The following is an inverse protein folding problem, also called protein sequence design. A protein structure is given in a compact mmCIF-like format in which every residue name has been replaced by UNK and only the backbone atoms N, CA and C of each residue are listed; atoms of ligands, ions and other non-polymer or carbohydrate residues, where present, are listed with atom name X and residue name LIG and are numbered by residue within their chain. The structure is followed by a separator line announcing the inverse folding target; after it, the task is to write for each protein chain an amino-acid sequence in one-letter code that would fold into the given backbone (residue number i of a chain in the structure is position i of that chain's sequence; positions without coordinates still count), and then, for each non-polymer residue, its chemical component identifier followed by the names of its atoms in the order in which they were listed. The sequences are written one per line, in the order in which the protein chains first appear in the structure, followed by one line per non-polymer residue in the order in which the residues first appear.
data_IF_255916441120
#
_entry.id   IF_255916441120
#
_cell.length_a   1.000
_cell.length_b   1.000
_cell.length_c   1.000
_cell.angle_alpha   90.00
_cell.angle_beta   90.00
_cell.angle_gamma   90.00
#
_symmetry.space_group_name_H-M   'P 1'
#
loop_
_entity.id
_entity.type
_entity.pdbx_description
1 polymer ?
#
# COMPACT_ATOMS: atom_id res chain seq x y z
N UNK A 1 20.81 15.28 23.06
CA UNK A 1 21.60 13.79 22.11
C UNK A 1 20.87 14.48 20.73
N UNK A 2 21.65 14.54 19.75
CA UNK A 2 20.90 14.59 18.47
C UNK A 2 21.23 13.16 18.02
N UNK A 3 19.23 12.44 17.78
CA UNK A 3 19.06 11.44 17.72
C UNK A 3 18.94 11.46 16.11
N UNK A 4 20.29 10.60 15.77
CA UNK A 4 21.02 10.40 14.34
C UNK A 4 19.72 9.19 13.58
N UNK A 5 19.19 9.77 12.71
CA UNK A 5 17.81 9.03 12.12
C UNK A 5 18.77 7.85 11.49
N UNK A 6 18.35 6.74 11.84
CA UNK A 6 18.86 5.56 11.12
C UNK A 6 17.58 5.49 10.30
N UNK A 7 18.38 5.66 8.91
CA UNK A 7 17.79 5.39 7.63
C UNK A 7 16.75 4.01 7.55
N UNK A 8 16.68 2.97 7.97
CA UNK A 8 15.99 2.05 7.94
C UNK A 8 14.90 2.09 8.94
N UNK A 9 14.69 3.20 9.58
CA UNK A 9 13.53 3.63 10.49
C UNK A 9 12.75 4.84 9.96
N UNK A 10 11.11 4.74 10.21
CA UNK A 10 10.40 6.12 9.89
C UNK A 10 10.90 7.24 10.64
N UNK A 11 10.29 8.24 9.80
CA UNK A 11 10.70 9.82 10.46
C UNK A 11 10.53 10.02 12.38
N UNK A 12 10.09 8.99 13.04
CA UNK A 12 9.85 9.23 14.11
C UNK A 12 11.06 8.17 14.96
N UNK A 13 11.10 7.62 14.22
CA UNK A 13 13.11 6.63 15.19
C UNK A 13 12.50 5.57 15.57
N UNK A 14 10.98 4.69 15.38
CA UNK A 14 9.86 3.76 16.53
C UNK A 14 9.91 2.98 15.86
N UNK A 15 9.28 2.52 14.47
CA UNK A 15 8.86 1.88 13.38
C UNK A 15 10.08 1.37 12.13
N UNK A 16 10.80 -0.03 12.09
CA UNK A 16 11.94 -0.26 11.26
C UNK A 16 10.62 -0.31 10.11
N UNK A 17 11.06 0.61 9.26
CA UNK A 17 10.38 0.72 7.44
C UNK A 17 11.08 -0.37 6.47
N UNK A 18 12.15 -0.41 6.73
CA UNK A 18 12.90 -1.76 5.65
C UNK A 18 12.22 -3.47 6.41
N UNK A 19 11.39 -3.39 7.48
CA UNK A 19 10.88 -4.89 7.93
C UNK A 19 9.32 -4.40 7.74
N UNK A 20 8.98 -5.52 6.84
CA UNK A 20 6.94 -5.88 6.73
C UNK A 20 6.52 -6.22 7.92
N UNK A 21 7.04 -7.12 8.73
CA UNK A 21 6.50 -7.49 10.18
C UNK A 21 6.74 -6.07 10.76
N UNK A 22 6.93 -5.14 11.00
CA UNK A 22 7.62 -4.43 11.80
C UNK A 22 6.58 -3.24 11.48
N UNK A 23 6.20 -2.74 10.30
CA UNK A 23 5.09 -1.96 9.61
C UNK A 23 3.58 -2.78 9.61
N UNK A 24 3.96 -4.13 9.40
CA UNK A 24 2.55 -4.77 9.60
C UNK A 24 1.61 -4.42 11.19
N UNK A 25 2.74 -4.25 12.38
CA UNK A 25 2.48 -4.50 13.67
C UNK A 25 1.90 -3.36 14.20
N UNK A 26 2.85 -2.06 13.47
CA UNK A 26 2.60 -0.90 14.21
C UNK A 26 1.23 -0.45 13.07
N UNK A 27 0.95 -0.99 11.67
CA UNK A 27 -0.58 -0.75 11.09
C UNK A 27 -1.17 -1.44 11.86
N UNK A 28 -1.46 -2.51 12.34
CA UNK A 28 -2.13 -3.32 13.06
C UNK A 28 -2.55 -3.18 14.51
N UNK A 29 -2.00 -2.26 15.39
CA UNK A 29 -1.59 -1.25 16.93
C UNK A 29 -3.05 -0.25 16.11
N UNK A 30 -2.60 0.44 15.05
CA UNK A 30 -3.53 1.95 15.18
C UNK A 30 -5.14 1.10 14.70
N UNK A 31 -4.96 -0.04 13.82
CA UNK A 31 -6.22 -0.57 13.48
C UNK A 31 -7.02 -0.56 14.73
N UNK A 32 -6.62 -1.48 15.45
CA UNK A 32 -7.43 -2.06 16.16
C UNK A 32 -7.66 -1.36 17.35
N UNK A 33 -7.25 -0.12 17.95
CA UNK A 33 -7.21 0.99 18.70
C UNK A 33 -8.41 1.33 18.29
N UNK A 34 -8.97 2.31 16.59
CA UNK A 34 -9.95 2.71 16.37
C UNK A 34 -10.79 1.95 15.75
N UNK A 35 -11.01 0.94 15.97
CA UNK A 35 -12.25 -0.10 15.02
C UNK A 35 -11.79 -1.21 15.84
N UNK A 36 -12.05 -1.68 17.36
CA UNK A 36 -12.18 -3.11 17.97
C UNK A 36 -13.58 -4.11 17.36
N UNK A 37 -12.53 -4.90 17.52
CA UNK A 37 -13.55 -6.04 16.21
C UNK A 37 -13.62 -6.02 15.06
N UNK A 38 -12.97 -5.42 14.35
CA UNK A 38 -13.07 -5.28 12.66
C UNK A 38 -11.46 -6.05 12.34
N UNK A 39 -11.90 -6.96 11.17
CA UNK A 39 -10.59 -7.94 11.29
C UNK A 39 -9.99 -7.43 10.58
N UNK A 40 -8.37 -7.95 11.26
CA UNK A 40 -7.21 -6.88 10.55
C UNK A 40 -6.95 -8.30 9.75
N UNK A 41 -7.11 -8.97 9.21
CA UNK A 41 -6.69 -10.70 8.69
C UNK A 41 -6.59 -10.04 7.14
N UNK A 42 -7.33 -9.30 6.74
CA UNK A 42 -7.34 -9.29 5.43
C UNK A 42 -5.93 -8.21 5.11
N UNK A 43 -5.77 -7.48 6.03
CA UNK A 43 -4.47 -6.23 5.90
C UNK A 43 -3.02 -7.31 6.43
N UNK A 44 -3.01 -8.02 7.27
CA UNK A 44 -2.34 -9.21 7.43
C UNK A 44 -1.88 -9.63 6.16
N UNK A 45 -2.70 -10.26 5.66
CA UNK A 45 -2.79 -11.16 4.41
C UNK A 45 -1.97 -10.05 3.11
N UNK A 46 -2.66 -9.56 2.73
CA UNK A 46 -2.00 -8.04 1.83
C UNK A 46 -0.35 -7.90 2.43
N UNK A 47 -0.11 -7.75 3.86
CA UNK A 47 1.67 -7.56 4.09
C UNK A 47 2.34 -8.51 3.46
N UNK A 48 1.92 -9.93 4.26
CA UNK A 48 2.30 -11.21 3.71
C UNK A 48 2.83 -11.18 2.18
N UNK A 49 1.60 -10.84 1.35
CA UNK A 49 2.11 -11.26 -0.47
C UNK A 49 2.91 -10.49 -0.97
N UNK A 50 2.29 -9.03 -0.63
CA UNK A 50 3.46 -7.58 -0.59
C UNK A 50 5.01 -8.62 -0.73
N UNK A 51 5.07 -8.80 0.93
CA UNK A 51 6.63 -9.49 0.75
C UNK A 51 6.91 -10.53 0.00
N UNK A 52 6.17 -11.49 -0.30
CA UNK A 52 6.58 -12.38 -1.58
C UNK A 52 7.03 -11.32 -2.63
N UNK A 53 5.49 -11.01 -3.25
CA UNK A 53 6.01 -10.10 -4.51
C UNK A 53 7.30 -9.41 -4.77
N UNK A 54 7.97 -8.63 -3.62
CA UNK A 54 8.82 -7.79 -3.40
C UNK A 54 10.20 -8.24 -3.42
N UNK A 55 10.00 -9.72 -2.57
CA UNK A 55 11.28 -10.79 -2.75
C UNK A 55 11.29 -11.08 -3.63
N UNK A 56 10.12 -11.46 -4.73
CA UNK A 56 10.52 -12.70 -5.39
C UNK A 56 10.11 -13.82 -4.94
N UNK A 57 9.82 -14.17 -4.35
CA UNK A 57 9.13 -15.23 -3.41
C UNK A 57 7.40 -15.38 -4.29
N UNK A 58 7.18 -14.42 -5.05
CA UNK A 58 5.54 -14.92 -5.33
C UNK A 58 6.17 -15.63 -6.75
N UNK A 59 4.95 -16.48 -6.84
CA UNK A 59 5.24 -17.88 -8.42
C UNK A 59 4.73 -16.54 -9.81
N UNK A 60 5.69 -16.58 -10.94
CA UNK A 60 5.46 -16.06 -12.07
C UNK A 60 6.17 -14.43 -11.96
N UNK A 61 6.82 -13.86 -10.63
CA UNK A 61 7.17 -12.32 -10.45
C UNK A 61 9.10 -12.62 -10.35
N UNK A 62 8.98 -11.39 -10.22
CA UNK A 62 10.99 -11.23 -10.13
C UNK A 62 10.59 -10.57 -8.71
N UNK A 63 11.39 -10.62 -7.93
CA UNK A 63 11.63 -9.25 -6.77
C UNK A 63 11.69 -7.74 -7.74
N UNK A 64 11.01 -7.11 -6.26
CA UNK A 64 11.50 -5.32 -7.23
C UNK A 64 13.16 -5.32 -7.22
N UNK A 65 13.26 -4.51 -8.69
CA UNK A 65 14.66 -4.06 -8.54
C UNK A 65 15.17 -2.66 -9.17
N UNK A 66 14.13 -2.20 -8.77
CA UNK A 66 14.32 -0.58 -8.36
C UNK A 66 15.15 0.41 -7.74
N UNK A 67 15.69 1.20 -7.65
CA UNK A 67 16.72 1.81 -6.58
C UNK A 67 15.89 2.31 -5.66
N UNK A 68 14.68 3.17 -5.69
CA UNK A 68 13.90 3.61 -4.97
C UNK A 68 12.58 3.59 -4.61
N UNK A 69 11.94 2.89 -5.47
CA UNK A 69 11.01 2.51 -5.82
C UNK A 69 10.67 0.80 -5.23
N UNK A 70 10.97 0.49 -3.75
CA UNK A 70 11.63 -0.35 -3.32
C UNK A 70 10.79 -0.79 -2.36
N UNK A 71 10.86 -2.04 -1.44
CA UNK A 71 10.15 -2.46 -0.25
C UNK A 71 10.31 -1.36 0.70
N UNK A 72 11.13 -0.60 0.83
CA UNK A 72 11.50 0.61 2.56
C UNK A 72 10.40 1.68 2.27
N UNK A 73 10.46 1.75 1.08
CA UNK A 73 9.65 3.26 0.24
C UNK A 73 8.28 2.95 0.18
N UNK A 74 7.77 1.91 0.01
CA UNK A 74 6.32 1.18 0.07
C UNK A 74 5.80 1.34 1.46
N UNK A 75 6.87 0.59 2.14
CA UNK A 75 5.94 0.38 3.35
C UNK A 75 6.41 1.73 4.49
N UNK A 76 7.53 2.93 4.65
CA UNK A 76 7.14 4.34 4.56
C UNK A 76 6.44 5.04 4.27
N UNK A 77 5.51 4.86 2.87
CA UNK A 77 4.37 5.43 2.57
C UNK A 77 3.62 4.82 3.07
N UNK A 78 2.91 3.32 3.28
CA UNK A 78 2.20 2.45 3.99
C UNK A 78 1.66 3.04 5.46
N UNK A 79 3.05 2.87 6.07
CA UNK A 79 2.80 3.38 7.86
C UNK A 79 2.69 4.85 7.35
N UNK A 80 3.28 6.29 7.04
CA UNK A 80 2.30 7.27 6.60
C UNK A 80 0.68 7.46 6.34
N UNK A 81 0.31 6.62 5.82
CA UNK A 81 -1.02 6.45 4.92
C UNK A 81 -1.85 6.28 6.79
N UNK A 82 -1.29 4.71 6.88
CA UNK A 82 -1.88 4.07 8.18
C UNK A 82 -2.33 5.73 9.22
N UNK A 83 -1.69 6.10 9.51
CA UNK A 83 -1.29 6.99 10.87
C UNK A 83 -1.68 8.51 10.27
N UNK A 84 -2.48 8.51 8.79
CA UNK A 84 -3.16 9.59 8.38
C UNK A 84 -4.57 9.35 8.77
N UNK A 85 -5.06 8.14 8.19
CA UNK A 85 -6.10 7.39 8.41
C UNK A 85 -6.38 7.50 9.78
N UNK A 86 -5.63 7.20 10.84
CA UNK A 86 -5.76 6.67 12.10
C UNK A 86 -6.15 8.45 13.06
N UNK A 87 -5.26 9.19 12.46
CA UNK A 87 -5.69 10.68 12.63
C UNK A 87 -6.94 11.22 12.90
N UNK A 88 -7.41 11.02 11.52
CA UNK A 88 -8.36 11.46 10.80
C UNK A 88 -9.76 10.58 11.37
N UNK A 89 -9.76 9.72 10.99
CA UNK A 89 -10.74 9.12 12.44
C UNK A 89 -10.94 9.10 13.72
N UNK A 90 -9.45 9.44 14.66
CA UNK A 90 -9.56 10.50 15.70
C UNK A 90 -10.58 11.36 15.70
N UNK A 91 -10.72 12.13 14.94
CA UNK A 91 -11.35 13.38 14.85
C UNK A 91 -12.83 13.63 14.16
N UNK A 92 -13.17 12.36 13.65
CA UNK A 92 -14.52 12.23 13.70
C UNK A 92 -15.13 11.08 13.61
N UNK A 93 -14.68 10.21 14.90
CA UNK A 93 -15.59 9.14 15.21
C UNK A 93 -16.80 9.31 16.10
N UNK A 94 -17.92 8.57 15.32
CA UNK A 94 -18.71 8.60 16.07
C UNK A 94 -19.46 9.99 15.44
N UNK A 95 -19.11 10.36 13.59
CA UNK A 95 -19.62 11.35 12.73
C UNK A 95 -20.37 10.62 11.98
N UNK A 96 -20.70 11.15 10.87
CA UNK A 96 -21.21 10.45 9.42
C UNK A 96 -20.41 11.07 8.81
N UNK A 97 -18.77 11.39 9.20
CA UNK A 97 -17.70 12.21 8.29
C UNK A 97 -16.93 10.58 8.84
N UNK A 98 -17.03 9.40 9.87
CA UNK A 98 -16.11 8.88 10.47
C UNK A 98 -15.55 7.75 8.84
N UNK A 99 -14.19 7.60 8.87
CA UNK A 99 -13.86 6.81 7.76
C UNK A 99 -14.07 5.70 7.45
N UNK A 100 -14.46 4.74 8.74
CA UNK A 100 -14.75 3.11 9.24
C UNK A 100 -13.68 1.87 8.75
N UNK A 101 -13.70 0.86 9.17
CA UNK A 101 -12.70 0.39 9.19
C UNK A 101 -12.81 -0.51 7.58
N UNK A 102 -13.43 -0.70 6.54
CA UNK A 102 -13.58 -1.05 5.82
C UNK A 102 -12.46 -0.34 4.77
N UNK A 103 -13.19 0.81 4.70
CA UNK A 103 -12.05 2.60 4.05
C UNK A 103 -11.03 2.51 4.72
N UNK A 104 -10.75 2.18 5.66
CA UNK A 104 -9.30 2.34 6.04
C UNK A 104 -8.49 1.00 6.27
N UNK A 105 -9.13 -0.38 5.98
CA UNK A 105 -8.38 -1.41 5.06
C UNK A 105 -8.15 -1.27 3.69
N UNK A 106 -9.07 -0.98 2.51
CA UNK A 106 -8.55 -0.37 1.51
C UNK A 106 -7.75 0.62 1.30
N UNK A 107 -7.66 1.93 1.99
CA UNK A 107 -6.49 2.40 1.42
C UNK A 107 -5.30 2.12 2.32
N UNK A 108 -5.27 1.37 3.06
CA UNK A 108 -3.74 0.61 3.62
C UNK A 108 -3.35 0.08 2.48
N UNK A 109 -4.01 -0.82 1.94
CA UNK A 109 -3.63 -1.91 1.04
C UNK A 109 -3.69 -1.10 -0.41
N UNK A 110 -3.78 -0.15 -0.79
CA UNK A 110 -3.49 0.91 -2.22
C UNK A 110 -1.99 1.85 -1.50
N UNK A 111 -2.09 1.92 -0.18
CA UNK A 111 -0.58 2.55 -0.14
C UNK A 111 0.23 1.02 -0.68
N UNK A 112 0.06 0.11 -0.03
CA UNK A 112 0.70 -0.88 0.26
C UNK A 112 1.13 -1.56 -1.33
N UNK A 113 0.34 -1.07 -2.42
CA UNK A 113 0.44 -1.86 -3.79
C UNK A 113 0.41 -0.44 -4.48
N UNK A 114 0.54 0.70 -4.30
CA UNK A 114 0.82 1.58 -5.32
C UNK A 114 1.89 1.62 -6.44
N UNK A 115 3.05 0.99 -5.96
CA UNK A 115 4.03 0.86 -7.00
C UNK A 115 4.22 -0.92 -7.24
N UNK A 116 3.42 -1.64 -6.74
CA UNK A 116 3.48 -2.95 -7.15
C UNK A 116 3.78 -3.31 -8.57
N UNK A 117 3.33 -2.09 -9.07
CA UNK A 117 3.31 -2.42 -11.21
C UNK A 117 4.49 -2.07 -11.43
N UNK A 118 5.88 -1.83 -10.41
CA UNK A 118 7.11 -2.11 -11.18
C UNK A 118 7.75 -3.96 -10.93
N UNK A 119 6.71 -4.19 -10.44
CA UNK A 119 7.43 -5.93 -10.77
C UNK A 119 7.14 -6.11 -11.67
N UNK A 120 8.19 -7.17 -12.09
CA UNK A 120 8.45 -7.89 -13.61
C UNK A 120 7.65 -9.08 -13.87
N UNK A 121 6.63 -9.49 -14.73
CA UNK A 121 6.80 -10.92 -14.54
C UNK A 121 7.50 -11.65 -15.24
N UNK A 122 8.10 -12.91 -15.26
CA UNK A 122 8.95 -14.07 -15.41
C UNK A 122 8.91 -14.07 -16.89
N UNK A 123 7.65 -13.49 -17.72
CA UNK A 123 7.70 -13.88 -19.37
C UNK A 123 8.19 -12.50 -19.67
N UNK A 124 7.95 -11.64 -19.04
CA UNK A 124 8.22 -9.90 -19.94
C UNK A 124 9.59 -10.11 -20.03
N UNK A 125 10.01 -9.69 -21.28
CA UNK A 125 10.79 -8.99 -22.13
C UNK A 125 11.79 -7.74 -21.37
N UNK A 126 11.18 -6.95 -20.47
CA UNK A 126 11.58 -5.58 -19.34
C UNK A 126 13.30 -6.35 -19.03
N UNK A 127 13.98 -5.21 -19.11
CA UNK A 127 15.48 -6.14 -18.50
C UNK A 127 15.17 -5.49 -17.00
N UNK A 128 14.73 -4.76 -16.28
CA UNK A 128 14.41 -4.44 -14.62
C UNK A 128 13.23 -3.44 -14.83
N UNK A 129 12.36 -3.47 -13.41
CA UNK A 129 11.22 -2.70 -13.16
C UNK A 129 10.99 -1.19 -13.92
N UNK A 130 12.59 -0.37 -13.24
CA UNK A 130 12.25 0.81 -13.98
C UNK A 130 11.82 1.07 -15.40
N UNK A 131 11.81 0.24 -16.26
CA UNK A 131 11.68 0.11 -17.66
C UNK A 131 10.02 0.53 -17.48
N UNK A 132 9.19 0.00 -16.18
CA UNK A 132 7.59 0.39 -16.31
C UNK A 132 7.55 2.02 -15.37
N UNK A 133 8.51 2.29 -15.37
CA UNK A 133 8.19 4.05 -14.78
C UNK A 133 6.72 5.06 -15.27
N UNK A 134 6.87 4.76 -16.56
CA UNK A 134 5.70 5.34 -17.78
C UNK A 134 4.21 4.38 -17.24
N UNK A 135 4.16 3.23 -16.74
CA UNK A 135 2.73 2.62 -16.63
C UNK A 135 2.60 2.06 -15.19
N UNK A 136 3.44 2.11 -14.50
CA UNK A 136 3.47 1.25 -13.38
C UNK A 136 2.07 1.57 -12.51
N UNK A 137 1.46 2.51 -12.43
CA UNK A 137 0.18 2.97 -11.93
C UNK A 137 -0.68 2.37 -12.23
N UNK A 138 -1.32 2.15 -13.66
CA UNK A 138 -1.70 1.17 -14.48
C UNK A 138 -2.21 0.00 -14.02
N UNK A 139 -0.25 -0.73 -13.99
CA UNK A 139 0.48 -1.60 -13.71
C UNK A 139 -0.39 -2.37 -12.15
N UNK A 140 0.05 -1.45 -11.43
CA UNK A 140 -0.70 -1.64 -9.80
C UNK A 140 -1.92 -1.57 -9.93
N UNK A 141 -3.22 -0.68 -10.55
CA UNK A 141 -4.12 -0.80 -10.34
C UNK A 141 -4.48 -2.38 -11.21
N UNK A 142 -4.23 -2.51 -12.21
CA UNK A 142 -4.62 -3.96 -12.73
C UNK A 142 -3.37 -5.05 -11.91
N UNK A 143 -3.20 -5.08 -10.90
CA UNK A 143 -2.40 -5.89 -10.10
C UNK A 143 -3.63 -6.06 -9.05
N UNK A 144 -3.84 -4.93 -8.74
CA UNK A 144 -5.13 -5.03 -7.37
C UNK A 144 -6.37 -5.73 -8.01
N UNK A 145 -6.96 -5.34 -9.19
CA UNK A 145 -8.14 -5.66 -9.97
C UNK A 145 -8.03 -7.45 -9.66
N UNK A 146 -7.17 -7.91 -9.75
CA UNK A 146 -6.99 -8.91 -9.45
C UNK A 146 -7.17 -9.55 -8.17
N UNK A 147 -6.20 -9.09 -7.42
CA UNK A 147 -5.62 -9.12 -6.06
C UNK A 147 -6.88 -9.13 -5.06
N UNK A 148 -7.26 -7.95 -4.56
CA UNK A 148 -8.12 -7.71 -4.00
C UNK A 148 -9.67 -8.27 -3.52
N UNK A 149 -10.39 -9.18 -4.94
CA UNK A 149 -11.35 -10.31 -4.57
C UNK A 149 -10.81 -11.50 -4.05
N UNK A 150 -9.22 -11.57 -4.17
CA UNK A 150 -8.74 -13.18 -3.52
C UNK A 150 -8.41 -12.51 -2.05
N UNK A 151 -8.92 -11.33 -1.25
CA UNK A 151 -8.66 -11.96 0.59
C UNK A 151 -10.04 -10.56 0.29
N UNK A 152 -11.17 -11.28 -0.02
CA UNK A 152 -12.47 -10.73 0.42
C UNK A 152 -12.63 -8.64 0.36
N UNK A 153 -11.71 -8.13 -0.59
CA UNK A 153 -11.73 -6.78 -0.87
C UNK A 153 -12.25 -6.63 -2.25
N UNK A 154 -12.66 -7.52 -2.82
CA UNK A 154 -13.59 -7.28 -4.55
C UNK A 154 -14.02 -6.08 -4.62
N UNK A 155 -15.25 -5.59 -3.89
CA UNK A 155 -15.59 -4.31 -4.01
C UNK A 155 -15.21 -3.15 -4.48
N UNK A 156 -13.57 -2.62 -3.43
CA UNK A 156 -13.02 -1.98 -3.84
C UNK A 156 -12.12 -1.63 -4.80
N UNK A 157 -12.13 -2.84 -5.95
CA UNK A 157 -11.12 -2.87 -7.47
C UNK A 157 -11.41 -1.64 -8.24
N UNK A 158 -12.82 -0.98 -7.98
CA UNK A 158 -13.35 0.50 -9.05
C UNK A 158 -12.65 1.65 -8.23
N UNK A 159 -12.85 1.58 -6.98
CA UNK A 159 -12.39 2.89 -6.50
C UNK A 159 -10.13 2.61 -6.27
N UNK A 160 -10.38 1.48 -5.85
CA UNK A 160 -8.66 1.35 -6.11
C UNK A 160 -8.12 1.71 -7.10
N UNK A 161 -8.78 1.18 -8.22
CA UNK A 161 -8.28 1.60 -9.25
C UNK A 161 -7.95 2.69 -9.88
N UNK A 162 -8.95 3.58 -9.38
CA UNK A 162 -8.95 5.31 -9.53
C UNK A 162 -8.66 5.92 -8.94
N UNK A 163 -8.24 5.57 -7.45
CA UNK A 163 -7.32 6.62 -6.48
C UNK A 163 -6.01 5.99 -6.74
N UNK A 164 -5.53 5.35 -6.88
CA UNK A 164 -4.12 4.96 -7.52
C UNK A 164 -3.51 6.14 -8.12
N UNK A 165 -4.28 5.83 -9.42
CA UNK A 165 -3.63 7.25 -10.41
C UNK A 165 -3.66 8.52 -9.91
N UNK A 166 -4.02 8.82 -8.70
CA UNK A 166 -3.60 10.15 -8.01
C UNK A 166 -2.12 10.13 -7.26
N UNK A 167 -1.65 8.71 -7.35
CA UNK A 167 0.17 8.69 -7.09
C UNK A 167 1.11 8.71 -8.01
N UNK A 168 1.01 9.19 -9.46
CA UNK A 168 1.35 9.07 -10.52
C UNK A 168 1.37 10.12 -11.97
N UNK A 169 1.41 9.99 -12.79
CA UNK A 169 1.44 11.16 -13.87
C UNK A 169 0.95 10.37 -15.10
N UNK A 170 0.55 9.24 -14.57
CA UNK A 170 0.15 8.35 -16.04
C UNK A 170 -0.98 9.47 -16.61
N UNK A 171 -2.20 9.88 -16.17
CA UNK A 171 -3.43 10.23 -16.19
C UNK A 171 -3.30 11.77 -15.80
N UNK A 172 -3.66 12.97 -16.17
CA UNK A 172 -4.20 14.25 -15.95
C UNK A 172 -5.31 14.25 -15.17
N UNK A 173 -4.44 15.25 -13.53
CA UNK A 173 -5.27 14.87 -12.69
C UNK A 173 -7.04 15.38 -12.90
N UNK A 174 -7.32 16.23 -13.34
CA UNK A 174 -8.44 16.46 -13.84
C UNK A 174 -9.27 15.87 -14.56
N UNK A 175 -8.79 14.45 -15.33
CA UNK A 175 -9.49 13.28 -15.85
C UNK A 175 -9.61 12.22 -15.00
N UNK A 176 -9.30 12.17 -13.68
CA UNK A 176 -9.41 11.28 -12.56
C UNK A 176 -11.20 11.81 -12.20
N UNK A 177 -12.04 10.76 -11.93
CA UNK A 177 -13.26 10.83 -10.98
C UNK A 177 -13.53 9.16 -10.14
N UNK A 178 -13.79 9.61 -9.55
CA UNK A 178 -14.46 8.75 -8.13
C UNK A 178 -16.04 8.72 -8.65
N UNK A 179 -16.74 7.83 -8.22
CA UNK A 179 -18.24 7.81 -7.94
C UNK A 179 -18.73 7.79 -6.25
N UNK A 180 -19.18 8.89 -6.64
CA UNK A 180 -19.95 9.03 -4.62
C UNK A 180 -20.14 8.19 -4.05
#
# INVERSE_FOLDING_TARGET
MHNVRRSDYDVTNTVKVSSAPAVRDAVQELYERHWPGASFRPIARAFHDFELAFTGRMPGWFGVDTVYHDQQHTLDVTLAMARLIAGYETVHAGTPEAFGSQRAAAGVMLALFHDIGYLREKDEDARNGAEFTRNHVSRSAKFMAHYLPTIEFGHWVETCGEVVHFTGYERPMDSLKLAD
#
